data_IF_691746860068
#
_entry.id   IF_691746860068
#
_cell.length_a   1.000
_cell.length_b   1.000
_cell.length_c   1.000
_cell.angle_alpha   90.00
_cell.angle_beta   90.00
_cell.angle_gamma   90.00
#
_symmetry.space_group_name_H-M   'P 1'
#
loop_
_entity.id
_entity.type
_entity.pdbx_description
1 polymer ?
#
# COMPACT_ATOMS: atom_id res chain seq x y z
N UNK A 1 25.51 -3.13 8.32
CA UNK A 1 25.52 -2.14 7.38
C UNK A 1 25.91 -2.62 5.97
N UNK A 2 27.33 -2.89 5.82
CA UNK A 2 28.17 -3.23 4.35
C UNK A 2 27.13 -4.06 3.80
N UNK A 3 26.51 -5.28 4.62
CA UNK A 3 26.10 -6.42 3.52
C UNK A 3 24.67 -5.73 3.28
N UNK A 4 23.86 -4.85 4.12
CA UNK A 4 22.69 -4.58 3.60
C UNK A 4 23.14 -3.36 2.58
N UNK A 5 23.80 -2.53 1.97
CA UNK A 5 24.10 -1.48 1.60
C UNK A 5 24.60 -2.40 0.14
N UNK A 6 25.15 -3.36 0.15
CA UNK A 6 25.40 -4.32 -1.14
C UNK A 6 23.75 -4.63 -1.82
N UNK A 7 23.18 -5.48 -0.70
CA UNK A 7 21.87 -5.81 -1.22
C UNK A 7 21.01 -4.48 -2.03
N UNK A 8 20.67 -3.13 -1.20
CA UNK A 8 19.97 -2.31 -1.70
C UNK A 8 20.65 -2.07 -2.77
N UNK A 9 22.08 -2.25 -3.80
CA UNK A 9 22.08 -2.05 -4.91
C UNK A 9 21.83 -3.62 -5.92
N UNK A 10 21.22 -4.27 -5.45
CA UNK A 10 20.42 -5.63 -6.26
C UNK A 10 19.55 -5.15 -6.43
N UNK A 11 18.19 -4.16 -5.82
CA UNK A 11 17.36 -3.80 -5.72
C UNK A 11 17.21 -2.55 -7.05
N UNK A 12 16.33 -2.98 -7.97
CA UNK A 12 15.38 -1.73 -8.87
C UNK A 12 14.80 -0.82 -8.08
N UNK A 13 15.42 0.15 -7.95
CA UNK A 13 14.69 1.61 -7.44
C UNK A 13 15.76 2.44 -6.51
N UNK A 14 15.42 3.32 -6.01
CA UNK A 14 15.92 4.33 -4.95
C UNK A 14 15.40 4.12 -3.35
N UNK A 15 16.65 3.88 -2.53
CA UNK A 15 16.60 3.22 -1.18
C UNK A 15 16.57 4.54 -0.68
N UNK A 16 16.08 4.82 0.50
CA UNK A 16 15.77 6.06 1.41
C UNK A 16 15.75 5.04 2.63
N UNK A 17 16.72 5.37 3.66
CA UNK A 17 17.11 4.96 4.59
C UNK A 17 16.72 6.05 6.25
N UNK A 18 15.14 5.70 6.71
CA UNK A 18 14.69 6.82 7.82
C UNK A 18 15.91 6.33 9.25
N UNK A 19 15.94 5.30 9.32
CA UNK A 19 16.99 4.98 10.60
C UNK A 19 17.70 3.61 9.94
N UNK A 20 18.29 3.21 11.27
CA UNK A 20 18.71 1.90 10.60
C UNK A 20 17.48 0.62 10.86
N UNK A 21 16.50 0.87 11.34
CA UNK A 21 15.53 -0.17 10.68
C UNK A 21 14.23 -0.10 10.12
N UNK A 22 14.37 1.18 9.65
CA UNK A 22 13.15 1.33 8.56
C UNK A 22 13.70 1.95 7.24
N UNK A 23 13.30 1.60 6.03
CA UNK A 23 13.57 1.74 4.93
C UNK A 23 12.61 1.96 4.14
N UNK A 24 12.57 2.89 2.83
CA UNK A 24 11.61 3.07 2.04
C UNK A 24 12.54 2.78 0.39
N UNK A 25 11.71 1.79 -0.04
CA UNK A 25 12.41 1.71 -1.13
C UNK A 25 11.47 2.29 -2.61
N UNK A 26 11.65 3.38 -3.39
CA UNK A 26 10.94 4.13 -4.15
C UNK A 26 11.28 3.63 -5.91
N UNK A 27 9.98 2.72 -6.63
CA UNK A 27 9.72 3.02 -7.89
C UNK A 27 9.10 4.32 -8.49
N UNK A 28 8.83 3.70 -10.10
CA UNK A 28 7.89 5.13 -10.61
C UNK A 28 6.48 4.98 -9.61
N UNK A 29 6.17 3.89 -10.11
CA UNK A 29 4.79 3.91 -9.36
C UNK A 29 4.43 3.14 -7.40
N UNK A 30 5.68 3.31 -7.22
CA UNK A 30 5.31 1.87 -6.13
C UNK A 30 6.43 2.33 -4.96
N UNK A 31 5.84 3.22 -3.44
CA UNK A 31 6.60 2.90 -2.28
C UNK A 31 6.59 1.50 -1.65
N UNK A 32 7.82 1.44 -1.39
CA UNK A 32 7.92 0.08 -0.54
C UNK A 32 8.35 0.63 1.05
N UNK A 33 8.00 0.27 2.14
CA UNK A 33 8.18 0.64 3.84
C UNK A 33 8.46 -0.68 3.97
N UNK A 34 9.33 -1.02 4.90
CA UNK A 34 10.01 -2.14 5.23
C UNK A 34 10.84 -2.36 6.25
N UNK A 35 10.75 -2.68 6.94
CA UNK A 35 11.45 -2.76 8.56
C UNK A 35 12.15 -3.57 8.92
N UNK A 36 13.51 -3.76 10.07
CA UNK A 36 14.38 -4.15 9.81
C UNK A 36 13.75 -4.97 11.52
N UNK A 37 13.45 -6.53 11.88
CA UNK A 37 12.81 -6.79 12.93
C UNK A 37 14.51 -8.33 13.51
N UNK A 38 14.24 -8.60 14.23
CA UNK A 38 14.89 -9.71 15.28
C UNK A 38 15.27 -10.71 13.98
N UNK A 39 14.20 -11.08 13.30
CA UNK A 39 14.60 -12.19 12.31
C UNK A 39 14.70 -12.15 10.73
N UNK A 40 14.61 -10.67 10.59
CA UNK A 40 15.20 -10.42 9.11
C UNK A 40 14.66 -8.82 8.81
N UNK A 41 14.32 -8.53 7.56
CA UNK A 41 13.96 -7.54 7.46
C UNK A 41 12.02 -7.85 6.65
N UNK A 42 11.11 -7.24 7.34
CA UNK A 42 10.26 -7.35 6.86
C UNK A 42 9.24 -6.03 6.20
N UNK A 43 8.38 -6.80 5.31
CA UNK A 43 7.43 -5.62 5.11
C UNK A 43 6.72 -4.91 5.42
N UNK A 44 6.29 -3.48 5.85
CA UNK A 44 5.44 -3.23 6.44
C UNK A 44 3.99 -2.71 5.88
N UNK A 45 4.45 -1.98 4.89
CA UNK A 45 3.14 -1.54 3.71
C UNK A 45 4.19 -1.19 2.43
N UNK A 46 2.95 -1.59 1.32
CA UNK A 46 3.40 -0.83 0.33
C UNK A 46 2.39 0.31 -0.19
N UNK A 47 2.80 1.62 -0.86
CA UNK A 47 2.08 2.22 -1.74
C UNK A 47 1.69 2.47 -3.07
N UNK A 48 0.46 2.33 -3.48
CA UNK A 48 0.62 2.52 -5.22
C UNK A 48 0.06 3.79 -5.70
N UNK A 49 0.17 4.24 -6.38
CA UNK A 49 -0.57 5.86 -7.03
C UNK A 49 -1.33 5.00 -7.82
N UNK A 50 -2.69 5.17 -8.04
CA UNK A 50 -3.43 5.03 -8.78
C UNK A 50 -4.00 6.44 -9.53
N UNK A 51 -4.65 6.45 -10.67
CA UNK A 51 -5.76 7.23 -11.67
C UNK A 51 -6.54 7.15 -11.69
N UNK A 52 -7.66 7.62 -11.56
CA UNK A 52 -9.07 7.51 -11.44
C UNK A 52 -9.38 7.21 -12.76
N UNK A 53 -10.65 5.98 -12.82
CA UNK A 53 -11.09 5.70 -13.60
C UNK A 53 -12.29 6.74 -14.27
N UNK A 54 -13.15 6.67 -15.25
CA UNK A 54 -13.48 7.63 -16.62
C UNK A 54 -15.57 7.67 -15.22
N UNK A 55 -15.53 6.50 -14.65
CA UNK A 55 -16.59 6.55 -14.10
C UNK A 55 -16.63 7.18 -12.30
N UNK A 56 -15.20 7.53 -11.91
CA UNK A 56 -15.36 8.11 -10.53
C UNK A 56 -13.88 9.45 -10.71
N UNK A 57 -14.05 10.71 -9.94
CA UNK A 57 -13.69 12.06 -10.15
C UNK A 57 -12.78 12.03 -8.48
N UNK A 58 -11.47 12.02 -8.70
CA UNK A 58 -10.51 11.67 -7.82
C UNK A 58 -10.53 13.25 -8.15
N UNK A 59 -9.54 14.34 -6.64
CA UNK A 59 -9.29 15.42 -6.82
C UNK A 59 -8.09 15.52 -7.30
N UNK A 60 -7.45 16.26 -7.83
CA UNK A 60 -5.77 16.38 -8.84
C UNK A 60 -6.00 15.26 -9.34
N UNK A 61 -6.84 14.25 -9.44
CA UNK A 61 -6.38 12.84 -10.29
C UNK A 61 -5.47 12.56 -9.80
N UNK A 62 -5.17 12.22 -8.29
CA UNK A 62 -4.30 11.29 -7.75
C UNK A 62 -5.04 10.65 -5.91
N UNK A 63 -5.36 9.57 -6.55
CA UNK A 63 -5.17 9.04 -4.70
C UNK A 63 -4.39 7.55 -4.68
N UNK A 64 -4.19 7.11 -3.93
CA UNK A 64 -3.60 6.47 -3.09
C UNK A 64 -3.72 5.37 -2.66
N UNK A 65 -3.56 3.88 -3.24
CA UNK A 65 -4.03 2.57 -2.52
C UNK A 65 -2.44 2.15 -1.25
N UNK A 66 -2.94 1.98 -0.23
CA UNK A 66 -1.84 1.86 1.11
C UNK A 66 -2.38 0.20 1.22
N UNK A 67 -1.08 -0.70 1.31
CA UNK A 67 -1.64 -1.90 1.65
C UNK A 67 -0.62 -2.35 2.55
N UNK A 68 -0.67 -2.93 4.22
CA UNK A 68 -0.40 -2.88 5.42
C UNK A 68 -0.03 -4.29 5.44
N UNK A 69 0.52 -4.67 5.79
CA UNK A 69 0.87 -6.25 6.46
C UNK A 69 0.55 -6.19 8.03
N UNK A 70 -0.86 -6.66 8.40
CA UNK A 70 -1.60 -6.54 9.49
C UNK A 70 -0.89 -8.14 10.53
N UNK A 71 -0.96 -8.96 9.66
CA UNK A 71 -0.51 -10.73 10.07
C UNK A 71 0.18 -11.21 8.88
N UNK A 72 0.31 -12.67 9.06
CA UNK A 72 1.18 -13.61 8.33
C UNK A 72 0.06 -13.68 7.38
N UNK A 73 -0.88 -13.74 7.14
CA UNK A 73 -1.59 -13.99 6.23
C UNK A 73 -2.94 -12.86 5.97
N UNK A 74 -2.41 -11.51 6.72
CA UNK A 74 -3.65 -10.71 6.88
C UNK A 74 -2.96 -9.21 5.93
N UNK A 75 -3.94 -8.43 5.49
CA UNK A 75 -3.62 -7.55 5.07
C UNK A 75 -4.27 -6.62 5.00
N UNK A 76 -4.25 -4.83 5.66
CA UNK A 76 -5.21 -4.13 5.03
C UNK A 76 -5.14 -3.03 3.75
N UNK A 77 -5.94 -3.17 3.03
CA UNK A 77 -5.95 -2.29 1.67
C UNK A 77 -7.09 -1.11 2.39
N UNK A 78 -6.06 0.36 2.33
CA UNK A 78 -6.48 1.55 2.38
C UNK A 78 -6.45 2.35 1.41
N UNK A 79 -7.84 2.92 0.51
CA UNK A 79 -7.67 3.76 -0.41
C UNK A 79 -7.88 5.39 0.31
N UNK A 80 -6.32 6.43 0.11
CA UNK A 80 -6.91 7.56 0.86
C UNK A 80 -7.19 8.64 -1.02
N UNK A 81 -8.08 9.16 -0.49
CA UNK A 81 -8.17 10.37 -1.19
C UNK A 81 -8.91 11.76 -0.77
N UNK A 82 -8.57 12.50 -1.50
CA UNK A 82 -8.72 13.94 -0.76
C UNK A 82 -10.13 14.39 -1.78
N UNK A 83 -11.27 14.64 -0.62
CA UNK A 83 -12.11 15.41 -1.40
C UNK A 83 -12.55 16.51 -1.25
N UNK A 84 -12.45 17.72 -2.26
CA UNK A 84 -13.12 18.76 -2.16
C UNK A 84 -14.29 18.63 -2.67
N UNK A 85 -15.53 19.51 -1.82
CA UNK A 85 -16.82 19.84 -2.40
C UNK A 85 -16.67 21.88 -1.56
N UNK A 86 -17.64 21.89 -3.01
CA UNK A 86 -17.95 23.26 -2.51
C UNK A 86 -19.64 23.97 -1.97
N UNK A 87 -18.69 24.53 -0.80
CA UNK A 87 -19.77 24.71 0.00
C UNK A 87 -19.81 26.39 0.63
N UNK A 88 -21.09 26.96 0.06
CA UNK A 88 -21.02 28.61 0.55
C UNK A 88 -19.80 29.11 -0.27
N UNK A 89 -19.43 29.02 -1.48
CA UNK A 89 -18.36 29.52 -2.43
C UNK A 89 -17.09 29.43 -1.70
N UNK A 90 -16.75 28.39 -0.61
CA UNK A 90 -15.66 27.94 -0.20
C UNK A 90 -15.34 26.25 -0.64
N UNK A 91 -14.59 26.22 -0.90
CA UNK A 91 -13.88 24.72 -1.43
C UNK A 91 -13.04 24.07 0.00
N UNK A 92 -14.10 23.51 0.43
CA UNK A 92 -13.63 22.73 1.76
C UNK A 92 -13.30 21.03 1.46
N UNK A 93 -11.90 20.92 1.54
CA UNK A 93 -11.60 19.59 1.79
C UNK A 93 -11.48 18.96 2.80
N UNK A 94 -11.69 17.55 2.53
CA UNK A 94 -11.57 16.48 3.45
C UNK A 94 -11.14 15.42 3.05
N UNK A 95 -10.71 14.54 4.09
CA UNK A 95 -9.19 13.15 3.70
C UNK A 95 -10.64 12.05 4.03
N UNK A 96 -11.27 11.78 2.99
CA UNK A 96 -11.71 10.17 2.61
C UNK A 96 -10.52 9.07 2.42
N UNK A 97 -11.04 7.99 3.63
CA UNK A 97 -10.56 6.90 3.90
C UNK A 97 -11.35 5.62 3.93
N UNK A 98 -11.30 4.49 2.39
CA UNK A 98 -11.77 3.56 2.28
C UNK A 98 -11.11 2.60 2.64
N UNK A 99 -11.18 1.78 3.79
CA UNK A 99 -10.12 0.44 4.05
C UNK A 99 -11.23 -0.58 4.16
N UNK A 100 -10.12 -1.22 3.60
CA UNK A 100 -10.49 -3.15 4.15
C UNK A 100 -9.69 -4.20 4.47
N UNK A 101 -10.43 -5.00 5.26
CA UNK A 101 -9.23 -6.44 5.01
C UNK A 101 -9.17 -7.43 4.20
N UNK A 102 -7.79 -8.17 3.79
CA UNK A 102 -8.41 -9.30 2.83
C UNK A 102 -6.86 -9.96 3.17
N UNK A 103 -6.89 -11.09 2.54
CA UNK A 103 -6.11 -12.20 2.57
C UNK A 103 -5.08 -11.79 1.78
N UNK A 104 -3.77 -12.33 1.39
CA UNK A 104 -2.68 -12.28 0.74
C UNK A 104 -2.79 -12.77 -0.79
N UNK A 105 -4.04 -13.53 -1.06
CA UNK A 105 -4.28 -13.25 -2.04
C UNK A 105 -5.33 -12.32 -2.94
N UNK A 106 -5.86 -11.46 -1.41
CA UNK A 106 -6.85 -10.39 -1.64
C UNK A 106 -8.02 -11.03 -1.70
N UNK A 107 -8.17 -11.95 -0.99
CA UNK A 107 -9.76 -12.68 -1.14
C UNK A 107 -10.10 -11.87 0.47
N UNK A 108 -11.32 -11.00 0.41
CA UNK A 108 -12.16 -10.61 1.55
C UNK A 108 -12.05 -11.41 2.49
N UNK A 109 -11.72 -10.90 3.97
CA UNK A 109 -11.61 -11.58 5.48
C UNK A 109 -12.89 -10.96 5.86
N UNK A 110 -13.99 -12.01 6.34
CA UNK A 110 -14.87 -11.38 7.19
C UNK A 110 -15.15 -10.12 7.85
N UNK A 111 -15.95 -9.66 7.12
CA UNK A 111 -16.28 -7.76 7.36
C UNK A 111 -16.61 -7.46 8.50
N UNK A 112 -15.94 -8.31 9.48
CA UNK A 112 -17.21 -7.72 10.72
C UNK A 112 -16.49 -6.64 11.71
N UNK A 113 -14.70 -5.95 11.23
CA UNK A 113 -14.40 -4.60 11.78
C UNK A 113 -14.25 -3.70 11.44
N UNK A 114 -14.69 -2.68 11.97
CA UNK A 114 -14.56 -1.29 11.79
C UNK A 114 -15.56 -0.11 11.28
N UNK A 115 -16.24 -0.31 9.90
CA UNK A 115 -17.47 0.09 9.20
C UNK A 115 -18.53 -0.18 9.40
N UNK A 116 -18.90 -0.78 10.53
CA UNK A 116 -20.34 -0.95 10.51
C UNK A 116 -21.41 0.37 10.73
N UNK A 117 -21.99 0.63 9.55
CA UNK A 117 -23.70 0.82 9.35
C UNK A 117 -24.03 1.43 8.06
N UNK A 118 -23.22 1.65 7.05
CA UNK A 118 -23.46 1.92 5.30
C UNK A 118 -22.46 1.02 4.81
N UNK A 119 -22.61 0.35 3.72
CA UNK A 119 -22.01 0.05 2.93
C UNK A 119 -21.07 -0.99 2.52
N UNK A 120 -21.55 -2.35 1.96
CA UNK A 120 -21.11 -3.44 1.69
C UNK A 120 -20.13 -2.55 0.49
N UNK A 121 -19.93 -1.57 -0.21
CA UNK A 121 -19.43 -0.36 -1.21
C UNK A 121 -17.82 0.00 -0.99
N UNK A 122 -16.91 -0.99 -1.03
CA UNK A 122 -15.96 -0.48 -0.40
C UNK A 122 -14.66 -0.66 -1.48
N UNK A 123 -14.65 -2.67 -1.28
CA UNK A 123 -13.81 -3.10 -1.64
C UNK A 123 -13.41 -3.33 -3.24
N UNK A 124 -14.57 -3.71 -3.70
CA UNK A 124 -15.00 -3.67 -5.38
C UNK A 124 -14.77 -1.91 -6.13
N UNK A 125 -15.10 -1.19 -5.20
CA UNK A 125 -14.85 0.23 -5.68
C UNK A 125 -13.36 0.63 -5.89
N UNK A 126 -12.75 0.02 -4.80
CA UNK A 126 -11.06 -0.23 -4.62
C UNK A 126 -10.48 -1.01 -6.01
N UNK A 127 -10.99 -1.86 -6.18
CA UNK A 127 -10.56 -3.15 -7.25
C UNK A 127 -11.08 -2.76 -8.72
N UNK A 128 -12.32 -2.48 -8.68
CA UNK A 128 -13.02 -1.94 -10.35
C UNK A 128 -12.69 -0.86 -10.61
N UNK A 129 -12.44 0.39 -9.66
CA UNK A 129 -12.45 2.07 -9.96
C UNK A 129 -10.71 2.03 -10.22
N UNK A 130 -10.09 1.64 -9.20
CA UNK A 130 -8.33 2.33 -9.05
C UNK A 130 -7.42 1.60 -9.50
N UNK A 131 -7.37 0.04 -8.77
CA UNK A 131 -6.32 -1.07 -9.22
C UNK A 131 -7.13 -2.35 -9.16
N UNK A 132 -6.59 -3.01 -10.08
CA UNK A 132 -7.75 -4.70 -9.70
C UNK A 132 -6.30 -5.42 -9.02
N UNK A 133 -7.62 -6.66 -8.38
CA UNK A 133 -6.67 -7.86 -7.56
C UNK A 133 -5.11 -8.33 -8.14
N UNK A 134 -5.38 -8.76 -8.89
CA UNK A 134 -4.14 -9.02 -9.81
C UNK A 134 -3.03 -7.84 -9.71
N UNK A 135 -3.31 -6.35 -9.93
CA UNK A 135 -1.99 -5.99 -9.44
C UNK A 135 -1.54 -5.59 -8.51
N UNK A 136 -2.68 -5.49 -7.45
CA UNK A 136 -2.73 -5.55 -6.51
C UNK A 136 -1.41 -6.36 -5.42
N UNK A 137 -1.73 -7.92 -5.88
CA UNK A 137 -0.78 -9.40 -5.90
C UNK A 137 0.27 -9.19 -6.62
N UNK A 138 0.41 -8.87 -7.69
CA UNK A 138 1.89 -8.64 -8.67
C UNK A 138 2.54 -7.41 -7.59
N UNK A 139 2.21 -6.30 -7.04
CA UNK A 139 3.05 -5.56 -6.84
C UNK A 139 2.92 -6.35 -5.26
N UNK A 140 2.63 -6.54 -4.45
CA UNK A 140 2.42 -7.48 -3.02
C UNK A 140 3.91 -8.55 -3.37
N UNK A 141 3.69 -9.39 -4.32
CA UNK A 141 4.61 -10.40 -4.94
C UNK A 141 6.05 -9.79 -5.03
N UNK A 142 5.96 -8.89 -5.69
CA UNK A 142 7.17 -7.91 -5.73
C UNK A 142 8.05 -7.73 -4.26
N UNK A 143 6.75 -6.93 -3.49
CA UNK A 143 7.32 -6.18 -2.20
C UNK A 143 8.28 -7.62 -1.43
N UNK A 144 7.91 -8.79 -1.21
CA UNK A 144 8.19 -10.02 -1.01
C UNK A 144 9.12 -10.31 -1.23
N UNK A 145 9.49 -10.61 -2.91
CA UNK A 145 10.99 -10.77 -3.67
C UNK A 145 12.03 -10.00 -3.20
N UNK A 146 11.62 -8.85 -3.05
CA UNK A 146 12.51 -6.95 -2.24
C UNK A 146 12.61 -8.00 -0.89
N UNK A 147 11.98 -8.43 0.12
CA UNK A 147 12.30 -8.95 1.71
C UNK A 147 13.39 -9.68 1.08
N UNK A 148 13.16 -10.83 0.22
CA UNK A 148 13.71 -12.43 0.07
C UNK A 148 15.37 -11.84 -0.12
N UNK A 149 15.27 -10.94 -0.97
CA UNK A 149 16.76 -10.63 -1.65
C UNK A 149 17.55 -9.83 -0.66
N UNK A 150 16.60 -8.74 0.23
CA UNK A 150 17.40 -7.77 1.15
C UNK A 150 17.46 -9.39 2.51
N UNK A 151 16.77 -10.36 2.61
CA UNK A 151 17.49 -10.93 4.14
C UNK A 151 18.51 -12.63 3.52
N UNK A 152 18.98 -12.33 1.97
CA UNK A 152 19.69 -13.72 1.93
C UNK A 152 20.57 -14.00 2.81
N UNK A 153 20.96 -12.94 3.11
CA UNK A 153 22.99 -12.86 4.27
C UNK A 153 22.53 -12.40 5.38
N UNK A 154 21.55 -12.23 6.17
CA UNK A 154 21.14 -11.62 7.48
C UNK A 154 21.22 -12.84 8.32
N UNK A 155 21.31 -14.30 8.32
CA UNK A 155 21.96 -15.08 9.18
C UNK A 155 23.05 -15.48 9.80
#
# INVERSE_FOLDING_TARGET
MKKLDEKFKEIDGDVITFDNREFLIKQPDLEIYVKRTQEGIELDRYVVKVEPSESYKIENNEATVIVSKVDEDALDVTLRDTCIIQKNKKDIQFKECIGVTCDTNFDLMDTTSLFQKNEKIKYDKIVDHFISKENLAAHYDKCIEICSVLNEDIK
#
